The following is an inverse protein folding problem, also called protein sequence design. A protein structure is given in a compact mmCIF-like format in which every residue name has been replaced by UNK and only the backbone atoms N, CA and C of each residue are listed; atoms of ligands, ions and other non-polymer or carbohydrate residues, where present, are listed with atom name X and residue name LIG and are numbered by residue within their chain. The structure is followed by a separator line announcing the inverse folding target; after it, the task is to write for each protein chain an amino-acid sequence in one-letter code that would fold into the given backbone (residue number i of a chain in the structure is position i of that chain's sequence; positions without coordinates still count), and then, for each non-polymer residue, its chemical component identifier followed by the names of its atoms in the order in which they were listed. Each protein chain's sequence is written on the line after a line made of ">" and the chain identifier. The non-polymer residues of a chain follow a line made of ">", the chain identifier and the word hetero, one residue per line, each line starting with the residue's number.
data_IF_197352914866
#
_entry.id   IF_197352914866
#
_cell.length_a   1.000
_cell.length_b   1.000
_cell.length_c   1.000
_cell.angle_alpha   90.00
_cell.angle_beta   90.00
_cell.angle_gamma   90.00
#
_symmetry.space_group_name_H-M   'P 1'
#
loop_
_entity.id
_entity.type
_entity.pdbx_description
1 polymer ?
#
# COMPACT_ATOMS: atom_id res chain seq x y z
N UNK A 1 25.09 21.98 -146.04
CA UNK A 1 24.04 22.14 -146.31
C UNK A 1 22.94 23.10 -145.00
N UNK A 2 21.93 24.29 -145.57
CA UNK A 2 21.52 24.79 -144.37
C UNK A 2 20.34 23.93 -144.15
N UNK A 3 20.03 23.99 -142.62
CA UNK A 3 18.84 23.72 -142.00
C UNK A 3 18.38 24.27 -140.81
N UNK A 4 17.58 25.23 -140.80
CA UNK A 4 17.11 26.11 -139.93
C UNK A 4 16.78 25.47 -138.27
N UNK A 5 17.06 26.14 -136.76
CA UNK A 5 16.50 25.82 -135.51
C UNK A 5 15.20 26.07 -135.83
N UNK A 6 14.62 25.04 -134.34
CA UNK A 6 13.63 26.46 -133.48
C UNK A 6 13.34 25.81 -131.88
N UNK A 7 13.75 26.90 -130.99
CA UNK A 7 12.38 26.81 -129.54
C UNK A 7 13.13 26.82 -128.38
N UNK A 8 13.97 27.67 -128.03
CA UNK A 8 13.88 27.40 -126.32
C UNK A 8 12.79 26.94 -125.32
N UNK A 9 12.65 26.30 -124.35
CA UNK A 9 11.52 26.16 -123.49
C UNK A 9 11.66 27.28 -122.37
N UNK A 10 10.60 27.46 -122.01
CA UNK A 10 10.15 28.80 -120.78
C UNK A 10 11.22 28.50 -119.58
N UNK A 11 11.43 30.00 -119.09
CA UNK A 11 12.08 30.07 -118.11
C UNK A 11 11.27 30.32 -116.90
N UNK A 12 11.11 28.93 -115.83
CA UNK A 12 10.07 29.12 -114.59
C UNK A 12 10.60 29.64 -113.42
N UNK A 13 10.14 30.43 -113.00
CA UNK A 13 11.01 31.70 -111.95
C UNK A 13 11.42 30.73 -110.72
N UNK A 14 12.26 31.18 -109.67
CA UNK A 14 12.12 30.81 -108.44
C UNK A 14 11.60 30.48 -107.72
N UNK A 15 11.70 30.11 -106.19
CA UNK A 15 11.73 31.06 -105.17
C UNK A 15 12.89 30.77 -104.28
N UNK A 16 12.99 31.49 -103.38
CA UNK A 16 14.11 31.75 -102.53
C UNK A 16 14.10 30.63 -101.68
N UNK A 17 15.70 29.78 -101.17
CA UNK A 17 15.91 28.92 -100.35
C UNK A 17 15.73 30.14 -98.88
N UNK A 18 14.45 30.14 -97.95
CA UNK A 18 14.69 30.33 -97.08
C UNK A 18 15.54 29.29 -96.23
N UNK A 19 16.57 30.34 -95.65
CA UNK A 19 17.63 30.09 -93.97
C UNK A 19 16.02 29.12 -93.33
N UNK A 20 16.78 28.02 -93.36
CA UNK A 20 16.62 27.15 -91.74
C UNK A 20 17.34 28.02 -90.78
N UNK A 21 16.40 28.45 -89.24
CA UNK A 21 16.94 28.49 -88.16
C UNK A 21 17.34 27.25 -87.92
N UNK A 22 18.74 27.59 -87.25
CA UNK A 22 18.96 25.95 -86.46
C UNK A 22 18.40 25.86 -85.18
N UNK A 23 17.81 25.07 -85.45
CA UNK A 23 16.64 23.95 -84.77
C UNK A 23 17.47 22.98 -84.44
N UNK A 24 18.28 23.07 -83.23
CA UNK A 24 19.06 22.17 -82.65
C UNK A 24 19.47 22.43 -81.39
N UNK A 25 18.43 23.14 -80.73
CA UNK A 25 18.71 23.03 -78.99
C UNK A 25 18.57 21.81 -78.54
N UNK A 26 19.75 20.82 -78.55
CA UNK A 26 19.67 20.20 -77.41
C UNK A 26 18.98 19.95 -76.13
N UNK A 27 18.22 19.07 -75.67
CA UNK A 27 17.30 18.91 -74.73
C UNK A 27 17.83 19.00 -73.44
N UNK A 28 18.37 19.61 -72.15
CA UNK A 28 19.11 20.15 -71.51
C UNK A 28 18.26 18.78 -70.41
N UNK A 29 19.01 17.60 -70.17
CA UNK A 29 18.85 16.44 -69.60
C UNK A 29 18.34 17.09 -68.22
N UNK A 30 16.50 17.30 -67.40
CA UNK A 30 16.68 17.59 -66.46
C UNK A 30 16.33 16.30 -65.65
N UNK A 31 17.80 16.33 -64.83
CA UNK A 31 17.87 15.35 -63.72
C UNK A 31 16.78 15.37 -63.04
N UNK A 32 15.65 14.26 -62.64
CA UNK A 32 14.81 14.34 -61.76
C UNK A 32 14.87 14.87 -60.16
N UNK A 33 14.53 15.46 -59.76
CA UNK A 33 14.88 15.92 -58.45
C UNK A 33 14.85 14.45 -57.86
N UNK A 34 16.10 14.77 -56.64
CA UNK A 34 16.24 13.92 -55.95
C UNK A 34 14.62 13.94 -54.94
N UNK A 35 14.52 11.99 -54.30
CA UNK A 35 13.06 11.62 -53.99
C UNK A 35 13.35 12.78 -52.10
N UNK A 36 12.43 13.59 -52.21
CA UNK A 36 12.61 14.38 -50.91
C UNK A 36 11.89 13.56 -50.14
N UNK A 37 12.83 13.58 -48.74
CA UNK A 37 12.97 12.27 -47.40
C UNK A 37 11.58 12.77 -47.55
N UNK A 38 10.78 11.17 -47.31
CA UNK A 38 9.07 11.59 -47.08
C UNK A 38 9.17 11.46 -45.93
N UNK A 39 8.92 12.09 -44.83
CA UNK A 39 8.72 12.72 -43.49
C UNK A 39 7.68 11.69 -42.95
N UNK A 40 8.06 10.82 -42.59
CA UNK A 40 7.16 9.19 -41.95
C UNK A 40 6.34 10.27 -40.86
N UNK A 41 5.09 10.29 -41.61
CA UNK A 41 3.82 10.46 -40.75
C UNK A 41 3.93 9.55 -39.42
N UNK A 42 3.77 9.83 -38.00
CA UNK A 42 3.95 8.81 -37.31
C UNK A 42 2.60 8.39 -37.26
N UNK A 43 1.95 7.51 -37.64
CA UNK A 43 0.78 6.87 -37.17
C UNK A 43 0.16 7.26 -35.94
N UNK A 44 -0.88 7.08 -35.53
CA UNK A 44 -1.49 7.33 -34.52
C UNK A 44 -1.38 6.33 -33.36
N UNK A 45 -0.83 5.42 -33.73
CA UNK A 45 -0.60 3.88 -32.92
C UNK A 45 0.84 4.60 -32.54
N UNK A 46 1.64 4.93 -33.47
CA UNK A 46 2.87 5.07 -32.78
C UNK A 46 2.72 6.04 -31.32
N UNK A 47 1.99 6.83 -31.93
CA UNK A 47 2.00 7.83 -30.54
C UNK A 47 1.21 7.42 -29.43
N UNK A 48 0.48 6.49 -29.37
CA UNK A 48 -0.38 5.69 -28.34
C UNK A 48 1.24 4.78 -27.86
N UNK A 49 1.71 3.65 -28.74
CA UNK A 49 3.04 3.25 -28.47
C UNK A 49 3.95 3.79 -27.65
N UNK A 50 4.18 5.21 -27.96
CA UNK A 50 5.35 5.98 -27.06
C UNK A 50 4.66 6.54 -26.06
N UNK A 51 3.39 6.41 -25.70
CA UNK A 51 2.39 7.00 -24.91
C UNK A 51 2.91 5.78 -23.56
N UNK A 52 2.46 4.80 -23.71
CA UNK A 52 2.65 3.31 -23.13
C UNK A 52 3.71 3.20 -23.11
N UNK A 53 4.83 3.16 -23.94
CA UNK A 53 6.63 3.23 -23.13
C UNK A 53 6.60 4.51 -22.20
N UNK A 54 6.05 5.32 -22.93
CA UNK A 54 6.55 6.85 -21.43
C UNK A 54 5.81 6.44 -20.17
N UNK A 55 4.42 6.02 -19.81
CA UNK A 55 3.68 5.56 -19.17
C UNK A 55 4.90 4.63 -18.11
N UNK A 56 5.21 3.18 -18.95
CA UNK A 56 5.89 2.02 -18.34
C UNK A 56 7.20 2.74 -17.53
N UNK A 57 8.02 3.82 -18.25
CA UNK A 57 9.02 4.69 -18.27
C UNK A 57 8.71 5.30 -16.99
N UNK A 58 8.09 6.19 -16.56
CA UNK A 58 7.81 6.80 -15.30
C UNK A 58 7.13 5.94 -14.36
N UNK A 59 6.48 4.71 -14.81
CA UNK A 59 6.36 3.37 -13.40
C UNK A 59 8.21 3.38 -12.93
N UNK A 60 8.48 2.71 -14.00
CA UNK A 60 10.19 2.25 -13.46
C UNK A 60 10.82 3.13 -12.73
N UNK A 61 10.91 4.61 -13.38
CA UNK A 61 11.75 5.37 -12.56
C UNK A 61 11.20 5.99 -11.65
N UNK A 62 9.72 5.63 -11.19
CA UNK A 62 9.17 5.98 -9.87
C UNK A 62 9.26 4.75 -8.98
N UNK A 63 9.54 3.50 -9.09
CA UNK A 63 10.09 2.63 -8.48
C UNK A 63 11.58 2.82 -7.85
N UNK A 64 12.50 3.06 -9.06
CA UNK A 64 13.53 2.76 -8.80
C UNK A 64 13.86 4.25 -7.83
N UNK A 65 13.78 5.55 -7.89
CA UNK A 65 13.37 6.22 -6.81
C UNK A 65 13.02 6.06 -5.77
N UNK A 66 11.92 5.18 -5.74
CA UNK A 66 11.43 4.79 -4.21
C UNK A 66 12.24 3.75 -3.38
N UNK A 67 13.58 3.39 -4.39
CA UNK A 67 14.75 2.48 -3.91
C UNK A 67 15.38 3.34 -2.62
N UNK A 68 15.39 4.70 -3.04
CA UNK A 68 16.29 5.32 -1.90
C UNK A 68 15.70 6.48 -0.83
N UNK A 69 14.27 6.74 -1.79
CA UNK A 69 13.61 7.46 -1.17
C UNK A 69 12.57 7.49 -0.59
N UNK A 70 12.04 8.43 1.12
CA UNK A 70 10.92 7.81 1.57
C UNK A 70 9.79 7.99 1.07
N UNK A 71 9.01 6.90 1.31
CA UNK A 71 7.55 6.91 0.76
C UNK A 71 6.67 8.08 1.30
N UNK A 72 6.50 8.94 0.62
CA UNK A 72 5.31 10.08 1.05
C UNK A 72 3.68 9.74 1.59
N UNK A 73 3.42 8.85 0.91
CA UNK A 73 2.19 8.25 0.41
C UNK A 73 2.02 7.16 -0.08
N UNK A 74 0.80 6.78 0.14
CA UNK A 74 0.52 5.15 -1.00
C UNK A 74 -0.83 5.03 -1.40
N UNK A 75 -1.39 4.75 -2.62
CA UNK A 75 -2.29 3.86 -2.88
C UNK A 75 -3.35 4.03 -2.14
N UNK A 76 -3.39 3.03 -1.27
CA UNK A 76 -3.64 2.86 0.39
C UNK A 76 -4.19 4.03 1.30
N UNK A 77 -3.08 4.94 1.39
CA UNK A 77 -3.18 5.95 2.81
C UNK A 77 -4.29 6.52 1.75
N UNK A 78 -4.19 7.28 0.41
CA UNK A 78 -5.21 7.83 -0.58
C UNK A 78 -6.84 7.55 -0.05
N UNK A 79 -6.83 6.18 -0.11
CA UNK A 79 -8.40 5.76 -0.09
C UNK A 79 -8.73 4.97 0.98
N UNK A 80 -7.83 5.58 2.86
CA UNK A 80 -8.42 5.01 3.90
C UNK A 80 -9.51 5.78 4.26
N UNK A 81 -10.56 4.93 5.10
CA UNK A 81 -11.96 5.62 5.15
C UNK A 81 -12.03 6.47 6.20
N UNK A 82 -10.76 6.00 6.80
CA UNK A 82 -10.69 7.28 7.95
C UNK A 82 -9.40 8.20 7.96
N UNK A 83 -9.86 9.46 8.25
CA UNK A 83 -8.90 10.55 7.62
C UNK A 83 -8.91 11.83 9.21
N UNK A 84 -7.95 12.26 9.41
CA UNK A 84 -6.74 12.21 8.48
C UNK A 84 -6.16 11.05 8.78
N UNK A 85 -4.92 10.32 7.88
CA UNK A 85 -4.50 9.02 8.12
C UNK A 85 -2.99 9.47 9.22
N UNK A 86 -2.50 8.67 10.47
CA UNK A 86 -1.46 8.78 11.10
C UNK A 86 -0.46 8.08 10.34
N UNK A 87 0.77 8.53 10.05
CA UNK A 87 1.73 8.27 9.36
C UNK A 87 2.94 8.79 9.12
N UNK A 88 3.99 7.88 10.04
CA UNK A 88 5.48 8.87 10.02
C UNK A 88 5.98 7.58 9.39
N UNK A 89 7.09 7.90 8.15
CA UNK A 89 8.01 7.17 7.81
C UNK A 89 9.38 7.11 8.59
N UNK A 90 10.40 6.02 8.99
CA UNK A 90 11.61 5.74 9.46
C UNK A 90 12.07 5.39 8.61
N UNK A 91 13.34 5.51 8.60
CA UNK A 91 14.63 4.38 8.36
C UNK A 91 14.67 3.16 9.26
N UNK A 92 15.08 1.78 8.17
CA UNK A 92 15.21 0.48 8.92
C UNK A 92 15.78 0.50 10.07
N UNK A 93 17.22 1.16 10.29
CA UNK A 93 18.00 1.85 11.35
C UNK A 93 16.87 1.75 12.42
N UNK A 94 15.89 2.59 12.45
CA UNK A 94 14.59 2.88 13.88
C UNK A 94 14.04 2.05 13.81
N UNK A 95 13.55 0.86 13.19
CA UNK A 95 12.44 -0.25 13.83
C UNK A 95 13.18 -1.11 14.32
N UNK A 96 13.07 -1.76 15.42
CA UNK A 96 13.25 -2.84 16.14
C UNK A 96 13.74 -3.89 15.16
N UNK A 97 14.88 -4.71 15.57
CA UNK A 97 14.86 -6.26 14.73
C UNK A 97 13.77 -6.99 15.24
N UNK A 98 13.40 -6.97 16.32
CA UNK A 98 11.81 -7.83 16.27
C UNK A 98 10.87 -7.67 15.67
N UNK A 99 10.76 -6.64 15.45
CA UNK A 99 9.81 -6.17 14.40
C UNK A 99 9.92 -6.75 13.27
N UNK A 100 11.13 -6.67 12.53
CA UNK A 100 11.40 -7.22 11.46
C UNK A 100 11.37 -8.86 11.53
N UNK A 101 12.07 -9.01 12.51
CA UNK A 101 11.54 -10.87 12.40
C UNK A 101 10.23 -11.44 12.75
N UNK A 102 9.38 -10.79 13.74
CA UNK A 102 7.67 -10.50 13.52
C UNK A 102 6.90 -10.59 12.12
N UNK A 103 7.43 -9.88 11.52
CA UNK A 103 6.21 -9.63 10.21
C UNK A 103 6.90 -10.79 9.41
N UNK A 104 8.36 -10.79 9.03
CA UNK A 104 8.85 -12.06 8.22
C UNK A 104 8.34 -13.37 8.69
N UNK A 105 8.06 -13.72 10.27
CA UNK A 105 7.43 -15.15 10.77
C UNK A 105 5.99 -15.04 10.53
N UNK A 106 5.22 -13.94 10.76
CA UNK A 106 4.07 -13.56 10.86
C UNK A 106 3.19 -13.92 9.16
N UNK A 107 4.08 -13.14 8.06
CA UNK A 107 3.56 -13.04 6.70
C UNK A 107 4.15 -13.82 5.53
N UNK A 108 5.72 -14.03 5.51
CA UNK A 108 6.42 -14.58 4.82
C UNK A 108 7.54 -15.50 5.44
N UNK A 109 7.52 -16.82 5.91
CA UNK A 109 8.65 -16.99 6.67
C UNK A 109 10.14 -17.37 5.53
N UNK A 110 9.76 -17.28 4.04
CA UNK A 110 10.70 -17.76 2.86
C UNK A 110 10.78 -16.43 2.66
N UNK A 111 10.89 -14.87 2.97
CA UNK A 111 11.19 -13.58 2.69
C UNK A 111 12.56 -13.70 2.12
N UNK A 112 13.25 -13.83 2.37
CA UNK A 112 15.31 -13.44 1.99
C UNK A 112 15.48 -15.23 0.84
N UNK A 113 14.34 -16.13 0.84
CA UNK A 113 15.02 -17.46 -0.17
C UNK A 113 14.43 -17.05 -1.46
N UNK A 114 12.76 -16.70 -1.62
CA UNK A 114 12.25 -16.13 -2.90
C UNK A 114 12.58 -15.16 -3.41
N UNK A 115 12.27 -14.67 -4.71
CA UNK A 115 12.39 -13.30 -5.77
C UNK A 115 10.87 -12.68 -6.23
N UNK A 116 10.43 -12.63 -5.18
CA UNK A 116 8.83 -12.11 -4.77
C UNK A 116 7.60 -13.09 -4.87
N UNK A 117 7.64 -14.15 -5.56
CA UNK A 117 6.77 -15.25 -5.30
C UNK A 117 7.35 -16.24 -4.32
N UNK A 118 6.38 -16.92 -3.40
CA UNK A 118 6.58 -18.34 -2.92
C UNK A 118 5.77 -19.24 -3.15
N UNK A 119 6.34 -20.07 -4.33
CA UNK A 119 5.55 -21.01 -5.14
C UNK A 119 4.86 -21.85 -4.34
N UNK A 120 6.11 -22.64 -3.16
CA UNK A 120 5.65 -23.78 -2.51
C UNK A 120 5.05 -23.28 -1.39
N UNK A 121 4.32 -22.04 -0.88
CA UNK A 121 3.37 -21.19 -0.28
C UNK A 121 1.96 -21.41 -0.80
N UNK A 122 2.05 -21.31 -2.39
CA UNK A 122 1.12 -21.07 -3.23
C UNK A 122 0.57 -22.50 -3.55
N UNK A 123 1.04 -23.38 -3.28
CA UNK A 123 0.89 -24.75 -3.98
C UNK A 123 0.07 -25.22 -3.02
N UNK A 124 0.69 -25.18 -1.67
CA UNK A 124 -0.09 -25.48 -0.32
C UNK A 124 -1.38 -24.68 0.11
N UNK A 125 -1.34 -23.29 -0.05
CA UNK A 125 -2.41 -23.04 -0.22
C UNK A 125 -3.49 -23.47 -1.00
N UNK A 126 -2.90 -23.45 -2.53
CA UNK A 126 -4.10 -24.18 -3.51
C UNK A 126 -4.81 -25.40 -2.88
N UNK A 127 -3.83 -26.21 -2.52
CA UNK A 127 -4.26 -27.64 -1.63
C UNK A 127 -4.89 -27.53 -0.56
N UNK A 128 -4.88 -26.83 0.71
CA UNK A 128 -5.45 -26.70 1.78
C UNK A 128 -7.27 -25.98 1.17
N UNK A 129 -6.79 -25.19 0.05
CA UNK A 129 -8.71 -24.88 0.17
C UNK A 129 -9.51 -25.48 -1.35
N UNK A 130 -8.56 -26.29 -1.41
CA UNK A 130 -9.57 -27.53 -2.22
C UNK A 130 -9.57 -28.36 -1.22
N UNK A 131 -9.31 -28.47 -0.25
CA UNK A 131 -9.78 -29.63 0.78
C UNK A 131 -10.81 -28.87 2.18
N UNK A 132 -10.83 -27.67 2.30
CA UNK A 132 -11.06 -26.80 3.14
C UNK A 132 -12.17 -25.93 2.89
N UNK A 133 -13.23 -25.52 3.76
CA UNK A 133 -14.03 -24.08 3.35
C UNK A 133 -13.40 -22.80 3.20
N UNK A 134 -12.32 -22.92 4.27
CA UNK A 134 -11.64 -21.58 4.42
C UNK A 134 -10.57 -21.03 4.06
N UNK A 135 -10.19 -20.18 3.55
CA UNK A 135 -9.21 -19.60 2.34
C UNK A 135 -7.95 -19.53 2.98
N UNK A 136 -7.00 -19.84 2.69
CA UNK A 136 -5.74 -19.61 2.95
C UNK A 136 -4.82 -18.35 1.90
N UNK A 137 -4.29 -17.61 2.28
CA UNK A 137 -3.66 -16.51 1.64
C UNK A 137 -2.11 -16.85 0.95
N UNK A 138 -1.55 -16.67 0.23
CA UNK A 138 -0.16 -16.95 0.06
C UNK A 138 0.54 -15.74 -1.06
N UNK A 139 0.24 -14.86 -0.20
CA UNK A 139 0.40 -13.44 -0.51
C UNK A 139 2.13 -13.37 0.01
N UNK A 140 3.07 -12.83 -0.49
CA UNK A 140 4.82 -12.12 0.13
C UNK A 140 4.60 -10.72 0.20
N UNK A 141 5.57 -10.53 1.79
CA UNK A 141 5.66 -9.26 1.81
C UNK A 141 5.64 -8.58 0.26
N UNK A 142 6.60 -8.71 -0.48
CA UNK A 142 6.53 -8.15 -2.01
C UNK A 142 5.28 -7.61 -2.57
N UNK A 143 4.86 -8.83 -2.73
CA UNK A 143 3.48 -8.57 -3.24
C UNK A 143 2.22 -7.64 -2.35
N UNK A 144 2.75 -7.72 -1.26
CA UNK A 144 1.66 -6.41 -0.47
C UNK A 144 2.23 -5.04 -0.59
N UNK A 145 3.54 -5.38 -0.60
CA UNK A 145 4.21 -3.76 -1.16
C UNK A 145 4.05 -3.65 -2.07
N UNK A 146 3.63 -4.32 -3.20
CA UNK A 146 3.25 -3.82 -4.77
C UNK A 146 2.09 -3.01 -4.43
N UNK A 147 0.83 -4.34 -3.77
CA UNK A 147 -0.48 -4.01 -3.22
C UNK A 147 0.00 -2.38 -2.83
N UNK A 148 0.24 -2.47 -1.68
CA UNK A 148 -0.39 -1.19 -0.79
C UNK A 148 0.42 0.24 -1.53
N UNK A 149 1.48 -0.15 -1.78
CA UNK A 149 2.04 1.33 -2.67
C UNK A 149 1.28 1.73 -4.17
N UNK A 150 1.18 0.81 -4.79
CA UNK A 150 0.29 1.31 -6.25
C UNK A 150 -0.81 0.86 -6.61
N UNK A 151 -1.46 0.00 -5.75
CA UNK A 151 -2.83 -0.33 -6.20
C UNK A 151 -3.66 -0.27 -5.35
N UNK A 152 -5.37 -0.25 -5.36
CA UNK A 152 -6.51 -0.08 -4.95
C UNK A 152 -6.80 -1.28 -4.24
N UNK A 153 -7.51 -1.11 -3.04
CA UNK A 153 -8.21 -1.99 -2.67
C UNK A 153 -9.21 -3.13 -2.96
N UNK A 154 -9.47 -4.35 -2.83
CA UNK A 154 -10.55 -5.02 -3.50
C UNK A 154 -9.88 -6.23 -4.36
N UNK A 155 -10.61 -6.87 -4.99
CA UNK A 155 -9.88 -7.95 -5.94
C UNK A 155 -10.08 -8.42 -7.05
N UNK A 156 -9.79 -9.35 -8.04
CA UNK A 156 -9.61 -9.51 -9.30
C UNK A 156 -8.43 -9.83 -10.14
N UNK A 157 -8.73 -10.73 -11.29
CA UNK A 157 -7.28 -11.09 -11.88
C UNK A 157 -7.11 -10.30 -12.46
N UNK A 158 -7.61 -8.52 -13.13
CA UNK A 158 -6.96 -8.18 -13.41
C UNK A 158 -5.85 -6.94 -12.60
N UNK A 159 -6.37 -6.75 -11.76
CA UNK A 159 -5.36 -6.13 -10.23
C UNK A 159 -4.38 -7.25 -10.13
N UNK A 160 -4.54 -8.71 -9.63
CA UNK A 160 -3.66 -9.60 -9.41
C UNK A 160 -2.64 -9.56 -10.36
N UNK A 161 -2.56 -9.83 -11.79
CA UNK A 161 -1.54 -9.42 -12.28
C UNK A 161 -0.83 -8.13 -12.79
N UNK A 162 -1.59 -6.92 -12.50
CA UNK A 162 -0.40 -5.82 -12.45
C UNK A 162 0.56 -5.94 -10.97
N UNK A 163 -0.66 -6.64 -9.84
CA UNK A 163 0.13 -6.78 -8.89
C UNK A 163 1.61 -7.50 -8.90
N UNK A 164 1.39 -8.29 -9.24
CA UNK A 164 2.26 -9.58 -9.93
C UNK A 164 3.62 -8.96 -10.83
N UNK A 165 3.34 -8.10 -11.94
CA UNK A 165 3.94 -7.07 -12.88
C UNK A 165 4.71 -6.15 -12.13
N UNK A 166 4.27 -5.44 -10.99
CA UNK A 166 4.92 -4.74 -10.21
C UNK A 166 5.66 -5.50 -9.11
N UNK A 167 5.66 -6.79 -8.47
CA UNK A 167 5.81 -7.51 -7.74
C UNK A 167 7.70 -7.66 -7.93
N UNK A 168 7.20 -7.98 -8.93
CA UNK A 168 8.99 -8.90 -9.72
C UNK A 168 9.67 -7.48 -10.21
N UNK A 169 8.85 -5.81 -10.43
CA UNK A 169 9.82 -4.49 -10.97
C UNK A 169 10.32 -4.28 -9.41
N UNK A 170 9.74 -4.68 -8.28
CA UNK A 170 10.35 -4.17 -7.36
C UNK A 170 11.23 -5.21 -6.64
N UNK A 171 11.45 -6.51 -7.13
CA UNK A 171 12.08 -7.16 -6.38
C UNK A 171 13.47 -7.02 -7.46
N UNK A 172 13.44 -6.86 -8.64
CA UNK A 172 14.40 -6.69 -9.46
C UNK A 172 15.09 -5.37 -8.80
N UNK A 173 14.42 -4.32 -8.21
CA UNK A 173 15.15 -2.86 -8.85
C UNK A 173 15.47 -2.28 -7.02
N UNK A 174 14.69 -3.51 -6.11
CA UNK A 174 15.28 -3.21 -4.81
C UNK A 174 15.82 -4.53 -3.79
N UNK A 175 16.92 -3.99 -3.42
CA UNK A 175 17.07 -5.22 -1.97
C UNK A 175 16.22 -5.57 -1.47
N UNK A 176 16.52 -6.54 -0.60
CA UNK A 176 15.21 -6.78 0.38
C UNK A 176 15.05 -6.08 1.72
N UNK A 177 16.14 -6.13 2.06
CA UNK A 177 15.86 -5.08 2.64
C UNK A 177 14.72 -3.60 3.12
N UNK A 178 15.20 -3.48 1.75
CA UNK A 178 14.92 -2.11 1.40
C UNK A 178 13.13 -2.26 1.48
N UNK A 179 12.51 -3.53 0.27
CA UNK A 179 11.26 -3.70 0.59
C UNK A 179 10.74 -3.92 1.94
N UNK A 180 11.05 -5.09 2.66
CA UNK A 180 10.81 -4.76 4.03
C UNK A 180 10.80 -3.42 5.00
N UNK A 181 12.27 -2.66 4.58
CA UNK A 181 11.62 -1.16 5.31
C UNK A 181 10.51 -0.47 4.92
N UNK A 182 10.17 -0.94 3.20
CA UNK A 182 8.89 0.21 3.11
C UNK A 182 7.97 -0.53 3.32
N UNK A 183 7.58 -1.92 3.01
CA UNK A 183 6.55 -2.82 4.05
C UNK A 183 6.07 -2.57 4.91
N UNK A 184 6.92 -1.82 6.44
CA UNK A 184 7.21 -2.02 7.45
C UNK A 184 6.36 -0.37 8.01
N UNK A 185 6.69 0.37 6.73
CA UNK A 185 6.36 1.46 7.17
C UNK A 185 5.08 2.30 5.98
N UNK A 186 4.28 1.17 5.68
CA UNK A 186 3.57 1.42 4.76
C UNK A 186 2.26 0.79 4.77
N UNK A 187 2.42 -0.45 5.61
CA UNK A 187 1.48 -1.47 6.10
C UNK A 187 0.44 -0.42 7.07
N UNK A 188 -0.69 -1.12 7.06
CA UNK A 188 -1.84 -0.38 8.07
C UNK A 188 -1.90 -1.59 9.30
N UNK A 189 -1.66 -1.10 10.62
CA UNK A 189 -1.53 -1.89 11.90
C UNK A 189 -2.76 -1.81 12.64
N UNK A 190 -3.42 -0.58 12.37
CA UNK A 190 -5.31 -0.21 12.30
C UNK A 190 -5.58 0.79 11.89
N UNK A 191 -6.73 1.11 12.53
CA UNK A 191 -8.08 1.90 11.20
C UNK A 191 -7.08 3.40 11.32
N UNK A 192 -7.04 3.63 9.79
CA UNK A 192 -5.96 4.80 9.36
C UNK A 192 -4.68 5.30 10.12
N UNK A 193 -4.20 3.92 10.59
CA UNK A 193 -2.80 3.58 11.22
C UNK A 193 -1.99 3.05 10.40
N UNK A 194 -0.77 4.23 9.98
CA UNK A 194 -0.20 3.35 8.69
C UNK A 194 1.19 3.31 9.39
N UNK A 195 2.07 2.16 9.02
CA UNK A 195 3.46 2.40 9.59
C UNK A 195 3.96 2.11 10.72
N UNK A 196 5.36 1.12 11.05
CA UNK A 196 5.65 0.42 12.38
C UNK A 196 5.92 2.04 13.63
N UNK A 197 6.09 3.25 12.79
CA UNK A 197 6.51 3.94 14.27
C UNK A 197 5.02 4.75 14.03
N UNK A 198 4.02 5.28 13.70
CA UNK A 198 2.66 5.61 13.91
C UNK A 198 2.25 4.72 14.45
N UNK A 199 1.99 2.57 14.26
CA UNK A 199 1.45 1.99 15.27
C UNK A 199 2.36 1.32 16.73
N UNK A 200 3.49 2.38 16.82
CA UNK A 200 3.92 1.55 18.06
C UNK A 200 3.57 3.23 18.90
N UNK A 201 3.66 4.20 18.30
CA UNK A 201 3.29 5.23 19.38
C UNK A 201 1.93 5.12 19.78
N UNK A 202 1.25 4.83 18.60
CA UNK A 202 -0.50 4.66 18.86
C UNK A 202 -0.75 3.95 19.70
N UNK A 203 -0.32 2.77 19.80
CA UNK A 203 -0.66 1.56 20.44
C UNK A 203 0.01 1.23 21.89
N UNK A 204 1.74 1.91 22.00
CA UNK A 204 2.47 1.53 23.21
C UNK A 204 3.33 2.83 23.66
N UNK A 205 2.84 4.05 22.87
CA UNK A 205 3.54 5.37 23.21
C UNK A 205 4.93 5.19 23.34
N UNK A 206 5.61 4.89 22.55
CA UNK A 206 6.97 4.39 21.98
C UNK A 206 7.35 4.28 20.76
N UNK A 207 8.63 5.12 20.44
CA UNK A 207 9.22 5.18 19.21
C UNK A 207 9.16 3.20 18.88
N UNK A 208 8.99 3.08 17.43
CA UNK A 208 9.27 1.77 16.85
C UNK A 208 10.66 0.90 16.87
N UNK A 209 11.86 1.72 17.19
CA UNK A 209 12.90 1.11 17.85
C UNK A 209 13.06 0.36 19.27
N UNK A 210 11.85 0.95 19.80
CA UNK A 210 11.79 0.18 20.87
C UNK A 210 10.75 -0.72 21.43
N UNK A 211 10.58 -1.73 20.91
CA UNK A 211 9.52 -2.06 20.15
C UNK A 211 9.79 -3.69 20.99
N UNK A 212 9.32 -4.42 21.99
CA UNK A 212 9.68 -5.58 22.65
C UNK A 212 9.63 -6.27 21.60
N UNK A 213 9.72 -7.60 21.71
CA UNK A 213 9.64 -9.48 20.46
C UNK A 213 7.98 -9.52 20.96
N UNK A 214 7.56 -9.29 22.15
CA UNK A 214 5.77 -9.44 22.69
C UNK A 214 4.82 -8.46 21.38
N UNK A 215 5.50 -6.95 22.04
CA UNK A 215 4.95 -5.93 21.43
C UNK A 215 4.66 -6.12 19.72
N UNK A 216 5.58 -6.30 19.29
CA UNK A 216 6.39 -6.86 17.43
C UNK A 216 5.39 -7.69 16.87
N UNK A 217 4.88 -9.03 17.71
CA UNK A 217 4.29 -10.47 17.70
C UNK A 217 2.87 -9.83 17.61
N UNK A 218 3.11 -8.74 18.85
CA UNK A 218 0.92 -8.28 18.08
C UNK A 218 0.66 -7.59 16.97
N UNK A 219 1.72 -6.52 16.87
CA UNK A 219 1.50 -5.75 15.26
C UNK A 219 1.65 -6.59 14.36
N UNK A 220 2.53 -7.20 14.38
CA UNK A 220 2.32 -8.78 13.12
C UNK A 220 1.32 -9.28 13.07
N UNK A 221 0.57 -9.81 14.22
CA UNK A 221 -0.08 -10.48 14.36
C UNK A 221 -2.01 -10.35 13.73
N UNK A 222 -2.13 -8.89 14.08
CA UNK A 222 -3.21 -7.60 13.40
C UNK A 222 -3.21 -7.13 11.79
N UNK A 223 -2.04 -7.68 11.34
CA UNK A 223 -1.66 -7.37 9.62
C UNK A 223 -3.14 -7.94 8.85
N UNK A 224 -3.21 -8.99 8.64
CA UNK A 224 -4.06 -9.68 8.08
C UNK A 224 -5.65 -8.60 8.35
N UNK A 225 -6.13 -8.65 8.94
CA UNK A 225 -7.45 -7.58 9.72
C UNK A 225 -6.81 -6.25 10.59
N UNK A 226 -6.27 -5.00 9.99
CA UNK A 226 -5.73 -4.19 11.28
C UNK A 226 -7.03 -3.35 11.70
N UNK A 227 -8.35 -3.62 10.88
CA UNK A 227 -9.29 -2.71 11.46
C UNK A 227 -10.24 -3.70 12.32
N UNK A 228 -9.74 -4.93 11.80
CA UNK A 228 -10.95 -5.45 13.52
C UNK A 228 -10.17 -6.27 14.41
N UNK A 229 -8.91 -6.05 14.16
CA UNK A 229 -8.01 -6.43 15.85
C UNK A 229 -7.39 -5.52 16.08
N UNK A 230 -6.91 -5.36 17.76
CA UNK A 230 -6.27 -4.18 18.55
C UNK A 230 -4.92 -5.02 18.61
N UNK A 231 -4.19 -4.38 18.26
CA UNK A 231 -2.53 -5.05 19.32
C UNK A 231 -2.31 -4.22 20.18
N UNK A 232 -3.35 -3.19 20.91
CA UNK A 232 -3.72 -2.77 22.79
C UNK A 232 -3.95 -3.30 23.09
N UNK A 233 -5.52 -3.80 23.00
CA UNK A 233 -6.17 -4.97 23.12
C UNK A 233 -5.93 -6.25 22.81
N UNK A 234 -5.54 -7.13 22.79
CA UNK A 234 -5.52 -7.97 22.03
C UNK A 234 -6.91 -9.20 22.06
N UNK A 235 -7.58 -9.79 21.26
CA UNK A 235 -8.26 -10.85 21.78
C UNK A 235 -7.68 -12.43 21.24
N UNK A 236 -8.34 -13.34 21.79
CA UNK A 236 -8.12 -14.46 21.99
C UNK A 236 -7.07 -15.05 20.44
N UNK A 237 -7.77 -14.79 19.11
CA UNK A 237 -6.83 -14.71 17.86
C UNK A 237 -5.64 -14.20 18.34
N UNK A 238 -5.51 -12.67 18.51
CA UNK A 238 -4.27 -12.13 18.28
C UNK A 238 -3.30 -12.27 19.11
N UNK A 239 -3.89 -12.84 20.38
CA UNK A 239 -2.56 -13.75 22.06
C UNK A 239 -2.54 -15.00 20.91
N UNK A 240 -3.12 -15.80 20.34
CA UNK A 240 -2.75 -17.44 19.79
C UNK A 240 -1.46 -16.88 18.96
N UNK A 241 -2.11 -15.67 18.08
CA UNK A 241 -1.04 -15.88 16.76
C UNK A 241 0.02 -15.09 17.18
N UNK A 242 0.36 -13.81 18.15
CA UNK A 242 1.46 -13.39 18.75
C UNK A 242 2.15 -14.47 19.07
N UNK A 243 1.72 -15.13 20.02
CA UNK A 243 2.29 -15.97 21.07
C UNK A 243 3.15 -17.58 19.66
N UNK A 244 2.05 -18.08 18.40
CA UNK A 244 2.87 -18.29 17.60
C UNK A 244 3.94 -17.80 16.84
N UNK A 245 3.71 -17.16 16.65
CA UNK A 245 4.83 -15.74 16.05
C UNK A 245 6.06 -15.40 16.93
N UNK A 246 6.29 -15.65 18.37
CA UNK A 246 7.15 -15.48 19.08
C UNK A 246 7.96 -16.49 19.06
N UNK A 247 7.31 -17.50 18.98
CA UNK A 247 7.82 -19.45 19.21
C UNK A 247 8.86 -19.49 17.69
N UNK A 248 8.08 -19.09 16.51
CA UNK A 248 8.56 -18.58 15.38
C UNK A 248 10.07 -17.76 15.17
N UNK A 249 10.03 -16.85 15.82
CA UNK A 249 11.01 -15.65 16.21
C UNK A 249 12.05 -17.04 17.41
N UNK A 250 11.74 -17.25 17.67
CA UNK A 250 12.81 -18.42 18.98
C UNK A 250 12.86 -18.11 20.47
N UNK A 251 11.98 -17.14 20.67
CA UNK A 251 11.39 -16.78 22.24
C UNK A 251 10.67 -17.53 23.16
N UNK A 252 9.93 -18.78 22.35
CA UNK A 252 9.23 -19.94 23.13
C UNK A 252 10.06 -21.27 23.15
N UNK A 253 9.53 -21.93 23.40
CA UNK A 253 10.42 -23.19 24.29
C UNK A 253 9.92 -24.22 22.58
N UNK A 254 11.63 -24.65 21.90
CA UNK A 254 11.95 -25.07 20.74
C UNK A 254 10.59 -27.00 20.74
N UNK A 255 9.35 -26.73 20.45
CA UNK A 255 9.09 -27.95 20.02
C UNK A 255 8.65 -28.78 18.75
N UNK A 256 9.21 -29.61 18.65
CA UNK A 256 8.78 -30.40 17.21
C UNK A 256 7.89 -31.48 17.62
N UNK A 257 6.83 -31.01 16.49
CA UNK A 257 6.58 -30.73 15.03
C UNK A 257 6.91 -28.78 15.40
N UNK A 258 6.42 -28.35 14.39
CA UNK A 258 6.44 -26.60 14.04
C UNK A 258 4.38 -26.15 14.52
N UNK A 259 4.13 -25.59 15.08
CA UNK A 259 2.69 -25.49 15.47
C UNK A 259 2.37 -24.97 14.04
N UNK A 260 1.59 -25.02 13.81
CA UNK A 260 0.64 -23.96 12.68
C UNK A 260 0.33 -22.82 13.01
N UNK A 261 0.22 -21.70 11.84
CA UNK A 261 -0.33 -20.37 12.28
C UNK A 261 -1.83 -21.00 13.07
N UNK A 262 -2.43 -19.90 13.90
CA UNK A 262 -4.04 -20.42 13.75
C UNK A 262 -4.79 -19.68 12.59
N UNK A 263 -5.68 -20.31 12.36
CA UNK A 263 -6.99 -20.08 10.94
C UNK A 263 -6.86 -18.87 10.82
N UNK A 264 -7.00 -18.11 9.58
CA UNK A 264 -7.73 -16.73 9.48
C UNK A 264 -8.78 -16.43 9.07
N UNK A 265 -9.42 -15.98 10.11
CA UNK A 265 -10.80 -15.40 9.61
C UNK A 265 -11.16 -15.29 8.22
N UNK A 266 -12.55 -15.48 7.87
CA UNK A 266 -12.10 -15.03 5.86
C UNK A 266 -12.33 -13.76 5.95
N UNK A 267 -10.97 -13.17 5.01
CA UNK A 267 -10.75 -11.51 4.01
C UNK A 267 -11.77 -11.39 3.53
N UNK A 268 -12.83 -12.02 3.27
CA UNK A 268 -13.68 -11.48 1.94
C UNK A 268 -14.20 -10.06 2.58
N UNK A 269 -14.30 -9.42 3.71
CA UNK A 269 -14.95 -8.37 4.20
C UNK A 269 -13.82 -6.86 4.05
N UNK A 270 -12.80 -6.68 3.17
CA UNK A 270 -12.10 -5.77 2.88
C UNK A 270 -12.96 -4.66 2.80
N UNK A 271 -14.25 -4.36 2.62
CA UNK A 271 -15.66 -3.15 2.53
C UNK A 271 -15.76 -3.19 3.94
N UNK A 272 -15.46 -3.85 5.50
CA UNK A 272 -15.99 -3.71 6.19
C UNK A 272 -15.92 -1.81 6.80
N UNK A 273 -17.26 -1.92 6.86
CA UNK A 273 -17.67 -0.34 7.60
C UNK A 273 -17.32 -0.56 9.09
N UNK A 274 -16.67 0.30 9.58
CA UNK A 274 -15.88 0.24 11.45
C UNK A 274 -17.42 -0.34 11.79
N UNK A 275 -17.36 -1.62 12.72
CA UNK A 275 -18.24 -1.29 13.49
C UNK A 275 -17.93 -0.10 14.64
N UNK A 276 -19.79 0.42 15.10
CA UNK A 276 -19.57 1.66 15.44
C UNK A 276 -19.19 1.21 17.02
N UNK A 277 -18.20 2.02 17.58
CA UNK A 277 -18.21 2.24 19.24
C UNK A 277 -19.44 2.42 19.99
N UNK A 278 -19.78 0.90 20.54
CA UNK A 278 -21.18 1.32 20.90
C UNK A 278 -21.11 2.22 22.24
N UNK A 279 -21.59 3.55 22.03
CA UNK A 279 -21.77 4.00 22.62
C UNK A 279 -23.25 3.58 24.13
N UNK A 280 -22.44 3.53 25.14
CA UNK A 280 -23.55 2.91 26.13
C UNK A 280 -25.46 3.46 26.36
N UNK A 281 -26.25 2.55 25.70
CA UNK A 281 -27.09 2.70 25.92
C UNK A 281 -27.95 1.20 26.49
N UNK A 282 -28.57 1.33 27.61
CA UNK A 282 -28.84 0.40 28.49
C UNK A 282 -30.03 -0.48 27.64
N UNK A 283 -30.74 -1.67 27.60
CA UNK A 283 -31.51 -2.55 26.67
C UNK A 283 -32.84 -1.91 27.55
N UNK A 284 -33.52 -1.56 26.21
CA UNK A 284 -34.90 -1.56 26.31
C UNK A 284 -35.71 -2.95 26.15
N UNK A 285 -36.41 -3.20 27.23
CA UNK A 285 -36.97 -4.33 27.84
C UNK A 285 -38.05 -5.01 26.15
N UNK A 286 -38.20 -6.07 25.88
CA UNK A 286 -38.96 -6.27 24.60
C UNK A 286 -40.42 -6.91 25.44
N UNK A 287 -41.41 -5.70 24.49
CA UNK A 287 -42.85 -6.16 24.24
C UNK A 287 -43.05 -6.55 22.71
N UNK A 288 -44.18 -8.04 22.33
CA UNK A 288 -44.72 -8.78 23.22
C UNK A 288 -45.10 -9.33 22.06
N UNK A 289 -45.41 -11.04 22.24
CA UNK A 289 -46.16 -12.44 21.50
C UNK A 289 -46.88 -12.77 22.47
N UNK A 290 -47.93 -12.50 22.75
CA UNK A 290 -49.13 -13.68 22.77
C UNK A 290 -49.37 -14.51 23.57
N UNK A 291 -50.26 -14.57 24.29
CA UNK A 291 -51.84 -15.46 24.43
C UNK A 291 -52.07 -16.32 26.15
N UNK A 292 -53.01 -15.62 26.67
CA UNK A 292 -53.99 -16.93 27.62
C UNK A 292 -53.22 -17.10 28.66
N UNK A 293 -53.95 -16.69 30.20
CA UNK A 293 -55.49 -16.89 30.33
C UNK A 293 -55.64 -16.52 32.00
N UNK A 294 -56.69 -15.60 31.98
CA UNK A 294 -57.78 -15.19 33.21
C UNK A 294 -56.78 -14.63 35.00
N UNK A 295 -57.62 -13.74 35.27
CA UNK A 295 -58.06 -13.63 36.64
C UNK A 295 -58.02 -12.65 37.58
N UNK A 296 -59.00 -11.58 38.17
CA UNK A 296 -58.84 -10.08 39.13
C UNK A 296 -58.97 -10.66 40.65
N UNK A 297 -57.93 -10.26 41.76
CA UNK A 297 -58.56 -9.27 42.63
C UNK A 297 -57.57 -8.65 43.15
N UNK A 298 -57.81 -7.25 43.28
CA UNK A 298 -57.69 -6.50 44.69
C UNK A 298 -55.69 -6.53 45.48
N UNK A 299 -55.69 -4.97 45.30
CA UNK A 299 -56.32 -4.69 46.40
C UNK A 299 -54.81 -2.96 46.91
N UNK A 300 -56.16 -2.65 47.02
CA UNK A 300 -55.94 -1.28 47.65
C UNK A 300 -54.81 0.26 48.21
N UNK A 301 -55.15 1.21 48.26
CA UNK A 301 -54.21 2.31 48.05
C UNK A 301 -53.57 2.29 49.43
N UNK A 302 -53.11 3.44 50.27
CA UNK A 302 -52.35 4.78 50.69
C UNK A 302 -52.95 4.85 52.49
N UNK A 303 -51.98 5.87 52.85
CA UNK A 303 -51.68 6.82 52.30
C UNK A 303 -50.31 7.28 53.32
N UNK A 304 -49.28 8.60 53.05
CA UNK A 304 -48.57 9.34 53.58
C UNK A 304 -48.58 10.01 55.12
N UNK A 305 -47.32 10.45 55.07
CA UNK A 305 -46.90 11.18 56.28
C UNK A 305 -45.67 12.20 55.58
N UNK A 306 -46.02 13.49 54.96
CA UNK A 306 -44.58 14.78 55.16
C UNK A 306 -45.56 15.75 55.99
N UNK A 307 -44.65 16.77 56.56
CA UNK A 307 -43.45 17.75 56.34
C UNK A 307 -42.62 18.06 57.42
N UNK A 308 -41.56 18.59 56.52
CA UNK A 308 -40.65 19.91 57.01
C UNK A 308 -40.12 20.24 58.08
N UNK A 309 -38.45 20.42 58.29
CA UNK A 309 -37.95 21.73 58.12
C UNK A 309 -36.47 21.34 57.64
N UNK A 310 -36.00 23.08 56.62
CA UNK A 310 -34.94 23.73 56.51
C UNK A 310 -33.61 23.60 57.02
N UNK A 311 -32.74 23.59 56.20
CA UNK A 311 -31.75 24.54 55.87
C UNK A 311 -30.15 24.51 56.71
N UNK A 312 -29.41 23.98 55.10
CA UNK A 312 -27.88 24.71 54.92
C UNK A 312 -27.37 26.25 55.12
N UNK A 313 -26.30 26.49 55.18
CA UNK A 313 -25.09 25.56 54.53
C UNK A 313 -23.77 26.30 55.50
N UNK A 314 -22.72 25.70 55.50
CA UNK A 314 -21.32 26.25 54.57
C UNK A 314 -19.88 26.72 55.73
N UNK A 315 -18.82 27.06 55.75
CA UNK A 315 -17.74 25.96 55.50
C UNK A 315 -16.26 26.73 56.20
N UNK A 316 -15.31 25.57 55.94
CA UNK A 316 -13.62 26.52 56.40
C UNK A 316 -12.68 25.46 56.37
N UNK A 317 -11.85 25.37 55.56
CA UNK A 317 -10.52 26.36 54.93
C UNK A 317 -9.28 25.47 55.35
N UNK A 318 -8.50 25.63 54.74
CA UNK A 318 -6.63 25.17 54.91
C UNK A 318 -5.92 25.74 55.92
N UNK A 319 -4.71 25.02 55.82
CA UNK A 319 -4.33 26.04 56.83
C UNK A 319 -2.59 25.38 56.40
N UNK A 320 -1.58 26.35 56.31
CA UNK A 320 -0.20 26.49 55.63
C UNK A 320 1.08 25.93 56.96
N UNK A 321 1.65 25.27 56.24
CA UNK A 321 3.75 25.60 56.61
C UNK A 321 3.73 25.64 57.51
N UNK A 322 5.75 25.12 57.77
CA UNK A 322 6.68 25.54 58.31
C UNK A 322 7.28 25.25 59.16
N UNK A 323 8.29 24.41 59.10
CA UNK A 323 9.55 24.78 59.96
C UNK A 323 11.05 24.16 58.98
N UNK A 324 11.62 24.76 58.92
CA UNK A 324 13.09 24.56 58.33
C UNK A 324 14.24 24.67 59.43
N UNK A 325 15.30 23.04 59.24
CA UNK A 325 16.64 23.64 60.17
C UNK A 325 17.28 22.53 59.07
N UNK A 326 18.79 23.09 58.93
CA UNK A 326 20.00 22.01 58.61
C UNK A 326 20.77 23.20 59.21
N UNK A 327 22.28 22.29 59.87
CA UNK A 327 23.41 22.50 58.83
C UNK A 327 23.90 21.70 58.93
N UNK A 328 25.46 21.69 58.44
CA UNK A 328 26.96 21.10 58.52
C UNK A 328 27.08 19.86 58.21
N UNK A 329 28.18 19.12 57.18
CA UNK A 329 29.31 19.90 56.57
C UNK A 329 30.53 19.37 57.08
N UNK A 330 31.02 18.55 56.23
CA UNK A 330 32.10 18.42 55.99
C UNK A 330 32.97 17.23 55.31
N UNK A 331 33.96 17.20 53.84
CA UNK A 331 34.20 16.04 53.48
C UNK A 331 35.66 15.26 53.65
N UNK A 332 36.09 13.99 53.37
CA UNK A 332 37.34 13.91 53.42
C UNK A 332 37.70 12.96 52.40
N UNK A 333 39.03 13.01 51.43
CA UNK A 333 40.00 12.94 50.77
C UNK A 333 40.82 11.60 51.20
N UNK A 334 40.80 11.08 49.97
CA UNK A 334 42.23 10.33 49.69
C UNK A 334 42.65 8.80 49.86
N UNK A 335 42.57 7.92 48.85
CA UNK A 335 43.38 7.27 48.29
C UNK A 335 44.01 5.49 48.34
N UNK A 336 44.71 4.77 47.77
CA UNK A 336 44.93 3.70 47.84
C UNK A 336 46.31 3.06 48.40
N UNK A 337 47.18 2.09 48.55
CA UNK A 337 46.96 0.77 47.70
C UNK A 337 47.16 -0.65 47.95
N UNK A 338 48.43 -1.55 48.43
CA UNK A 338 48.90 -1.44 47.25
C UNK A 338 49.15 -2.12 45.85
#
# INVERSE_FOLDING_TARGET
>A
MNTAPPRQPPSLGVPAHKSLPALYGSPRRQTPPAPSPRRRRLSVLDWIVRLLLGLFALIVLTVLALRWLPVPTTAFMLQSPVTPVRYTWVPASRIADSMRAAVIAAEDQKFFEHRGFDFEAIEKAIDHNRQRRQRRGASTISQQTAKNLFLWPGGGYFRKGLEAGLTVLIETLWPKERILEVYLNIAEFGPGIYGVEAAAQTFFGKPASRLTALESARLAAVLPSPRRWSARQPGPYVQARSAWILRQMGYGPRHDPEPEPPAEPDQNDESGTAAPLTTDTPPAAPEDAGMMETDPAHERAVPARDPTRDADPQPLAAETASTAEQPADRPTTDNPPP
#
